data_IF_458298332878
#
_entry.id   IF_458298332878
#
_cell.length_a   1.000
_cell.length_b   1.000
_cell.length_c   1.000
_cell.angle_alpha   90.00
_cell.angle_beta   90.00
_cell.angle_gamma   90.00
#
_symmetry.space_group_name_H-M   'P 1'
#
loop_
_entity.id
_entity.type
_entity.pdbx_description
1 polymer ?
#
# COMPACT_ATOMS: atom_id res chain seq x y z
N UNK A 1 0.41 6.80 1.93
CA UNK A 1 -1.25 6.99 1.88
C UNK A 1 -1.60 7.73 0.78
N UNK A 2 -2.74 7.90 0.05
CA UNK A 2 -2.95 8.51 -1.26
C UNK A 2 -3.00 9.77 -1.08
N UNK A 3 -2.03 10.22 -2.40
CA UNK A 3 -1.91 11.70 -2.79
C UNK A 3 -2.45 12.40 -3.57
N UNK A 4 -3.24 11.28 -4.18
CA UNK A 4 -4.79 11.66 -5.15
C UNK A 4 -5.39 10.89 -5.50
N UNK A 5 -6.88 10.87 -5.20
CA UNK A 5 -7.74 10.03 -5.66
C UNK A 5 -9.04 10.45 -6.22
N UNK A 6 -8.71 9.21 -7.44
CA UNK A 6 -10.40 9.58 -8.10
C UNK A 6 -11.13 8.60 -8.43
N UNK A 7 -12.83 9.38 -7.98
CA UNK A 7 -13.71 9.31 -7.60
C UNK A 7 -14.43 8.01 -9.18
N UNK A 8 -13.97 8.11 -9.68
CA UNK A 8 -14.79 7.65 -10.81
C UNK A 8 -13.87 6.65 -11.50
N UNK A 9 -14.10 4.98 -11.53
CA UNK A 9 -12.91 3.91 -12.61
C UNK A 9 -14.11 3.19 -13.18
N UNK A 10 -14.26 3.52 -14.79
CA UNK A 10 -15.20 3.08 -15.19
C UNK A 10 -14.73 1.80 -15.74
N UNK A 11 -13.58 1.09 -15.53
CA UNK A 11 -13.39 -0.44 -15.84
C UNK A 11 -12.84 -1.58 -14.49
N UNK A 12 -13.23 -0.65 -13.49
CA UNK A 12 -12.97 -1.45 -12.16
C UNK A 12 -13.94 -1.03 -11.03
N UNK A 13 -15.20 -1.37 -11.37
CA UNK A 13 -16.33 -1.74 -9.86
C UNK A 13 -15.79 -2.45 -8.89
N UNK A 14 -15.37 -3.39 -9.25
CA UNK A 14 -15.31 -4.55 -8.42
C UNK A 14 -14.03 -5.51 -8.40
N UNK A 15 -13.19 -5.73 -7.44
CA UNK A 15 -12.26 -7.03 -7.36
C UNK A 15 -12.06 -8.18 -6.95
N UNK A 16 -11.61 -9.16 -7.36
CA UNK A 16 -12.20 -10.72 -7.10
C UNK A 16 -11.42 -11.14 -6.17
N UNK A 17 -11.59 -11.51 -4.57
CA UNK A 17 -11.11 -12.26 -4.02
C UNK A 17 -10.66 -14.06 -4.20
N UNK A 18 -9.58 -14.14 -3.84
CA UNK A 18 -9.08 -15.84 -4.25
C UNK A 18 -10.16 -16.83 -3.56
N UNK A 19 -11.43 -16.21 -3.18
CA UNK A 19 -12.37 -17.02 -2.64
C UNK A 19 -13.93 -17.09 -3.13
N UNK A 20 -13.51 -16.07 -4.33
CA UNK A 20 -14.49 -15.37 -5.60
C UNK A 20 -15.37 -14.64 -5.08
N UNK A 21 -15.28 -13.89 -3.40
CA UNK A 21 -15.67 -12.92 -2.92
C UNK A 21 -15.40 -11.80 -3.76
N UNK A 22 -16.24 -10.77 -3.94
CA UNK A 22 -16.05 -9.80 -4.26
C UNK A 22 -15.89 -8.21 -3.70
N UNK A 23 -14.82 -7.39 -3.85
CA UNK A 23 -15.01 -6.43 -3.34
C UNK A 23 -15.13 -4.86 -3.71
N UNK A 24 -16.02 -4.36 -3.70
CA UNK A 24 -16.16 -2.64 -4.01
C UNK A 24 -15.00 -1.92 -3.95
N UNK A 25 -14.79 -1.58 -5.51
CA UNK A 25 -13.57 -0.47 -5.63
C UNK A 25 -14.67 0.44 -5.21
N UNK A 26 -13.93 1.95 -4.44
CA UNK A 26 -14.67 3.40 -4.13
C UNK A 26 -13.51 4.31 -5.15
N UNK A 27 -12.81 3.89 -5.46
CA UNK A 27 -11.71 4.35 -6.57
C UNK A 27 -10.30 4.63 -7.13
N UNK A 28 -9.49 4.79 -7.64
CA UNK A 28 -8.13 5.15 -7.96
C UNK A 28 -7.44 6.25 -7.54
N UNK A 29 -6.30 6.03 -7.19
CA UNK A 29 -5.12 7.02 -6.86
C UNK A 29 -3.79 6.85 -6.96
N UNK A 30 -3.09 7.87 -6.76
CA UNK A 30 -1.47 7.92 -6.70
C UNK A 30 -1.26 7.63 -5.16
N UNK A 31 -0.18 7.00 -5.29
CA UNK A 31 0.81 6.52 -3.39
C UNK A 31 2.60 7.31 -4.21
N UNK A 32 2.80 8.00 -3.59
CA UNK A 32 4.26 7.77 -3.45
C UNK A 32 5.17 7.43 -2.81
N UNK A 33 5.86 6.53 -3.49
CA UNK A 33 7.37 5.84 -2.46
C UNK A 33 8.46 6.19 -2.17
N UNK A 34 8.43 7.30 -3.06
CA UNK A 34 9.56 8.66 -2.74
C UNK A 34 9.06 9.94 -3.46
N UNK A 35 10.05 10.75 -3.04
CA UNK A 35 10.39 12.05 -3.29
C UNK A 35 9.97 12.06 -4.84
N UNK A 36 10.78 11.50 -5.86
CA UNK A 36 10.53 11.30 -7.17
C UNK A 36 10.03 10.07 -7.66
N UNK A 37 9.24 9.19 -6.90
CA UNK A 37 8.74 7.94 -7.34
C UNK A 37 7.43 8.24 -7.22
N UNK A 38 6.50 7.66 -7.56
CA UNK A 38 4.99 7.42 -8.01
C UNK A 38 4.12 6.60 -8.09
N UNK A 39 3.22 5.76 -7.95
CA UNK A 39 2.68 4.45 -8.28
C UNK A 39 1.10 5.38 -8.28
N UNK A 40 0.76 5.01 -9.78
CA UNK A 40 -0.45 5.59 -10.21
C UNK A 40 -1.31 4.40 -10.35
N UNK A 41 -2.86 4.59 -10.25
CA UNK A 41 -3.66 3.43 -11.15
C UNK A 41 -4.03 2.60 -9.53
N UNK A 42 -3.19 3.19 -8.26
CA UNK A 42 -3.60 2.29 -7.02
C UNK A 42 -5.16 2.33 -6.76
N UNK A 43 -5.70 0.96 -6.73
CA UNK A 43 -7.20 1.00 -6.19
C UNK A 43 -7.14 1.49 -4.38
N UNK A 44 -8.51 2.13 -4.50
CA UNK A 44 -9.23 1.85 -2.99
C UNK A 44 -10.32 0.83 -2.80
N UNK A 45 -10.09 0.10 -2.30
CA UNK A 45 -11.27 -1.63 -1.93
C UNK A 45 -11.94 -0.98 -0.34
N UNK A 46 -13.29 -0.94 -0.44
CA UNK A 46 -13.77 -0.77 0.63
C UNK A 46 -13.69 -1.67 1.52
N UNK A 47 -13.48 -2.79 0.86
CA UNK A 47 -13.70 -4.25 1.95
C UNK A 47 -11.83 -4.17 2.83
N UNK A 48 -11.56 -3.99 1.91
CA UNK A 48 -9.60 -3.98 2.45
C UNK A 48 -8.78 -2.64 3.38
N UNK A 49 -8.61 -2.88 4.63
CA UNK A 49 -7.64 -1.85 5.73
C UNK A 49 -6.53 -1.39 4.64
N UNK A 50 -5.97 -2.65 3.83
CA UNK A 50 -4.68 -1.85 3.12
C UNK A 50 -4.50 -1.75 2.16
N UNK A 51 -3.74 -0.55 1.29
CA UNK A 51 -4.27 -1.15 -0.32
C UNK A 51 -2.79 -2.42 -0.61
N UNK A 52 -3.20 -2.60 -1.75
CA UNK A 52 -2.80 -3.59 -2.72
C UNK A 52 -1.28 -3.04 -3.36
N UNK A 53 -0.32 -2.89 -3.43
CA UNK A 53 0.61 -2.94 -3.95
C UNK A 53 1.17 -3.91 -5.04
N UNK A 54 1.14 -3.64 -6.53
CA UNK A 54 1.70 -4.49 -7.69
C UNK A 54 3.07 -4.53 -7.64
N UNK A 55 3.27 -5.96 -7.55
CA UNK A 55 5.20 -5.89 -8.37
C UNK A 55 4.77 -5.21 -9.35
N UNK A 56 4.30 -6.35 -10.53
CA UNK A 56 4.20 -5.44 -11.60
C UNK A 56 4.73 -4.10 -11.75
N UNK A 57 3.73 -3.52 -11.10
CA UNK A 57 3.99 -1.86 -11.09
C UNK A 57 5.51 -1.43 -10.72
N UNK A 58 5.74 -1.80 -9.65
CA UNK A 58 7.21 -1.91 -9.45
C UNK A 58 8.37 -1.91 -10.64
N UNK A 59 7.98 -3.15 -10.96
CA UNK A 59 9.13 -4.30 -12.06
C UNK A 59 9.12 -2.84 -13.25
N UNK A 60 7.83 -2.03 -13.46
CA UNK A 60 7.14 -1.01 -14.88
C UNK A 60 7.99 0.30 -14.62
N UNK A 61 8.03 0.50 -13.44
CA UNK A 61 8.93 1.11 -12.88
C UNK A 61 10.44 1.30 -12.51
N UNK A 62 11.02 0.54 -12.78
CA UNK A 62 12.69 0.14 -13.22
C UNK A 62 13.01 -0.31 -11.68
N UNK A 63 12.02 -1.02 -10.96
CA UNK A 63 12.17 -1.07 -9.57
C UNK A 63 12.30 -3.05 -9.63
N UNK A 64 13.44 -3.48 -8.47
CA UNK A 64 13.48 -5.33 -8.53
C UNK A 64 13.01 -4.84 -6.74
N UNK A 65 12.44 -6.03 -6.90
CA UNK A 65 12.00 -6.57 -5.46
C UNK A 65 12.77 -7.80 -4.82
N UNK A 66 13.17 -7.80 -3.56
CA UNK A 66 13.52 -8.66 -3.12
C UNK A 66 13.13 -9.53 -1.52
N UNK A 67 12.66 -10.14 -1.86
CA UNK A 67 11.64 -11.12 -0.62
C UNK A 67 12.26 -11.84 0.19
N UNK A 68 12.51 -11.52 1.34
CA UNK A 68 13.40 -12.05 2.38
C UNK A 68 12.41 -12.95 3.22
N UNK A 69 12.30 -13.98 4.48
CA UNK A 69 11.50 -14.49 5.44
C UNK A 69 10.96 -13.41 6.29
N UNK A 70 11.40 -12.17 6.53
CA UNK A 70 11.19 -11.44 7.41
C UNK A 70 10.79 -9.96 6.74
N UNK A 71 11.48 -9.68 5.71
CA UNK A 71 11.65 -8.38 4.95
C UNK A 71 11.59 -8.23 3.58
N UNK A 72 11.20 -7.48 2.92
CA UNK A 72 11.14 -7.08 1.54
C UNK A 72 11.55 -5.90 1.78
N UNK A 73 12.52 -5.74 0.41
CA UNK A 73 13.97 -4.83 -0.31
C UNK A 73 13.00 -4.53 -1.41
N UNK A 74 12.80 -3.34 -1.67
CA UNK A 74 12.55 -2.69 -3.31
C UNK A 74 13.57 -1.76 -3.67
N UNK A 75 14.85 -1.93 -4.43
CA UNK A 75 15.32 -1.20 -4.83
C UNK A 75 15.63 -1.07 -6.59
N UNK A 76 16.10 -0.14 -6.58
CA UNK A 76 16.36 0.53 -8.39
C UNK A 76 17.13 -0.64 -8.64
N UNK A 77 17.23 -1.23 -10.49
CA UNK A 77 17.94 -2.22 -10.83
C UNK A 77 18.85 -1.52 -11.59
N UNK A 78 19.19 -0.06 -11.52
CA UNK A 78 20.42 0.64 -12.23
C UNK A 78 21.59 0.35 -11.22
N UNK A 79 21.20 0.97 -10.06
CA UNK A 79 22.57 1.29 -9.43
C UNK A 79 22.11 0.84 -7.77
N UNK A 80 21.01 0.11 -7.67
CA UNK A 80 21.28 -0.51 -6.69
C UNK A 80 20.45 -0.55 -5.50
N UNK A 81 20.17 0.91 -5.61
CA UNK A 81 19.74 2.34 -4.99
C UNK A 81 18.32 1.46 -3.95
N UNK A 82 18.13 1.41 -2.67
CA UNK A 82 17.11 1.37 -1.81
C UNK A 82 16.12 2.54 -2.00
N UNK A 83 15.08 1.89 -2.82
CA UNK A 83 13.55 2.78 -2.59
C UNK A 83 13.27 2.88 -1.16
N UNK A 84 12.65 1.57 -0.58
CA UNK A 84 12.08 1.39 0.64
C UNK A 84 12.01 -0.09 0.85
N UNK A 85 11.64 -0.45 2.39
CA UNK A 85 11.49 -1.75 2.87
C UNK A 85 10.31 -1.66 3.43
N UNK A 86 10.18 -3.00 3.44
CA UNK A 86 8.83 -3.45 4.28
C UNK A 86 8.98 -4.89 4.72
N UNK A 87 8.51 -4.93 6.12
CA UNK A 87 8.65 -6.00 7.40
C UNK A 87 7.29 -7.23 7.02
N UNK A 88 7.54 -8.31 7.43
CA UNK A 88 6.76 -9.75 6.96
C UNK A 88 5.92 -9.56 8.42
N UNK A 89 4.54 -9.54 8.31
CA UNK A 89 3.84 -9.65 9.24
C UNK A 89 2.75 -10.56 8.80
N UNK A 90 3.06 -11.80 9.73
CA UNK A 90 1.99 -13.25 9.23
C UNK A 90 2.64 -13.39 7.39
N UNK A 91 1.53 -13.78 6.40
CA UNK A 91 1.83 -13.91 5.81
C UNK A 91 1.50 -12.49 4.40
N UNK A 92 1.83 -11.14 5.24
CA UNK A 92 1.91 -10.41 4.02
C UNK A 92 3.04 -9.20 4.53
N UNK A 93 3.51 -9.15 3.27
CA UNK A 93 4.29 -7.86 3.32
C UNK A 93 4.15 -6.35 3.75
N UNK A 94 4.09 -5.63 4.97
CA UNK A 94 3.91 -4.24 4.54
C UNK A 94 5.12 -3.44 4.76
N UNK A 95 5.06 -2.44 3.75
CA UNK A 95 5.69 -1.14 3.85
C UNK A 95 4.71 -0.13 4.21
N UNK A 96 5.60 0.95 5.38
CA UNK A 96 4.84 1.98 5.72
C UNK A 96 6.19 2.75 4.85
N UNK A 97 5.01 3.76 4.09
CA UNK A 97 5.56 5.14 3.31
C UNK A 97 5.88 6.18 4.50
N UNK A 98 6.74 6.09 5.77
CA UNK A 98 6.93 7.58 5.87
C UNK A 98 8.23 7.12 6.97
N UNK A 99 9.32 7.94 6.11
CA UNK A 99 10.44 8.36 7.44
C UNK A 99 9.58 9.80 8.04
N UNK A 100 8.88 9.42 9.03
CA UNK A 100 8.73 10.35 9.89
C UNK A 100 8.62 9.58 10.98
N UNK A 101 9.24 9.56 12.26
CA UNK A 101 9.10 9.68 13.53
C UNK A 101 8.05 8.40 13.59
N UNK A 102 8.03 7.50 14.67
CA UNK A 102 6.82 6.45 15.39
C UNK A 102 6.28 7.25 15.73
N UNK A 103 4.53 7.55 15.07
CA UNK A 103 3.64 7.90 15.49
C UNK A 103 2.61 7.81 14.65
N UNK A 104 2.74 6.56 13.55
CA UNK A 104 1.09 6.64 12.81
C UNK A 104 0.73 4.83 12.68
N UNK A 105 0.32 4.95 14.16
CA UNK A 105 -0.32 3.49 14.68
C UNK A 105 -1.77 3.27 13.69
N UNK A 106 -1.91 1.98 13.11
CA UNK A 106 -3.34 1.75 12.84
C UNK A 106 -4.37 2.66 12.29
N UNK A 107 -4.54 2.46 11.38
CA UNK A 107 -5.82 2.55 10.51
C UNK A 107 -6.30 1.66 10.06
N UNK A 108 -7.12 0.66 10.81
CA UNK A 108 -8.32 0.25 10.38
C UNK A 108 -9.79 1.15 9.78
N UNK A 109 -10.31 1.25 9.24
CA UNK A 109 -11.70 2.14 8.62
C UNK A 109 -12.42 1.96 9.74
N UNK A 110 -12.28 1.44 11.21
CA UNK A 110 -13.20 1.35 12.34
C UNK A 110 -12.70 1.64 13.90
N UNK A 111 -11.83 2.29 13.57
CA UNK A 111 -11.26 3.10 15.16
C UNK A 111 -11.89 4.43 15.47
N UNK A 112 -12.58 4.45 15.24
CA UNK A 112 -13.68 5.89 16.31
C UNK A 112 -14.16 4.68 17.46
N UNK A 113 -13.80 3.88 18.23
CA UNK A 113 -13.39 4.18 19.61
C UNK A 113 -12.89 4.72 20.65
N UNK A 114 -12.58 5.76 21.10
CA UNK A 114 -12.48 6.85 22.34
C UNK A 114 -11.66 5.57 23.22
N UNK A 115 -9.87 5.64 23.59
CA UNK A 115 -9.10 5.33 24.53
C UNK A 115 -9.95 6.90 25.34
N UNK A 116 -10.60 6.52 26.55
CA UNK A 116 -10.79 8.12 27.40
C UNK A 116 -9.47 7.53 28.40
N UNK A 117 -8.76 8.61 28.71
CA UNK A 117 -7.88 8.68 29.41
C UNK A 117 -8.72 9.41 31.01
N UNK A 118 -8.74 8.32 31.58
CA UNK A 118 -9.22 9.05 32.88
C UNK A 118 -8.07 8.58 33.96
N UNK A 119 -7.91 9.83 34.88
CA UNK A 119 -6.34 9.68 35.40
C UNK A 119 -6.93 9.07 36.69
#
# INVERSE_FOLDING_TARGET
>A
MFTSLDGKVEDYDKITFGDNSKGKVEGKGKIEISSDYSINNVLLVDSLNFNLLSVGQLCDLGFQCLFKPNEVIVSKIDNGEEVFKGFRHNNLYVVNSKKTNLQACLFSKNSMVGCGIED
#
